data_IF_633886738700
#
_entry.id   IF_633886738700
#
_cell.length_a   1.000
_cell.length_b   1.000
_cell.length_c   1.000
_cell.angle_alpha   90.00
_cell.angle_beta   90.00
_cell.angle_gamma   90.00
#
_symmetry.space_group_name_H-M   'P 1'
#
loop_
_entity.id
_entity.type
_entity.pdbx_description
1 polymer ?
#
# COMPACT_ATOMS: atom_id res chain seq x y z
N UNK A 1 -4.47 -10.64 30.13
CA UNK A 1 -3.52 -9.95 29.26
C UNK A 1 -2.10 -10.02 30.08
N UNK A 2 -1.30 -10.65 29.70
CA UNK A 2 0.22 -9.91 30.41
C UNK A 2 0.69 -8.79 30.13
N UNK A 3 1.48 -8.19 31.11
CA UNK A 3 2.06 -6.74 31.36
C UNK A 3 3.61 -7.03 30.79
N UNK A 4 3.93 -6.27 30.16
CA UNK A 4 5.36 -5.74 29.42
C UNK A 4 5.54 -4.31 29.99
N UNK A 5 6.74 -4.22 31.29
CA UNK A 5 7.24 -3.42 31.34
C UNK A 5 8.63 -2.28 30.98
N UNK A 6 9.44 -3.44 30.36
CA UNK A 6 10.69 -3.30 29.88
C UNK A 6 10.81 -3.05 28.29
N UNK A 7 11.23 -2.27 27.97
CA UNK A 7 11.25 -1.51 26.63
C UNK A 7 12.40 -2.70 26.20
N UNK A 8 13.20 -3.59 26.87
CA UNK A 8 13.96 -4.45 26.14
C UNK A 8 13.68 -5.77 25.92
N UNK A 9 12.00 -6.16 26.26
CA UNK A 9 11.16 -7.25 25.90
C UNK A 9 11.42 -7.63 24.63
N UNK A 10 11.59 -8.63 24.35
CA UNK A 10 11.84 -9.57 22.88
C UNK A 10 10.60 -9.22 22.12
N UNK A 11 9.58 -9.48 22.68
CA UNK A 11 8.39 -8.87 21.81
C UNK A 11 8.75 -7.78 21.09
N UNK A 12 8.79 -6.60 21.99
CA UNK A 12 8.95 -5.56 21.30
C UNK A 12 9.75 -5.53 20.39
N UNK A 13 11.31 -5.53 20.72
CA UNK A 13 12.44 -5.23 20.00
C UNK A 13 11.81 -6.37 18.27
N UNK A 14 11.25 -6.97 18.42
CA UNK A 14 11.27 -7.56 17.68
C UNK A 14 9.90 -6.63 16.74
N UNK A 15 8.69 -6.03 16.92
CA UNK A 15 7.80 -5.42 16.52
C UNK A 15 8.51 -4.13 16.35
N UNK A 16 9.06 -3.33 16.99
CA UNK A 16 10.16 -2.21 16.38
C UNK A 16 11.11 -2.44 15.44
N UNK A 17 11.38 -3.76 15.21
CA UNK A 17 12.47 -4.39 13.54
C UNK A 17 11.41 -4.02 12.73
N UNK A 18 10.06 -5.02 13.17
CA UNK A 18 8.99 -5.10 11.73
C UNK A 18 8.90 -3.46 11.41
N UNK A 19 8.61 -2.18 12.17
CA UNK A 19 8.38 -0.92 12.04
C UNK A 19 9.66 -0.85 11.09
N UNK A 20 10.75 -0.44 11.40
CA UNK A 20 12.20 0.35 11.19
C UNK A 20 12.96 -0.45 9.99
N UNK A 21 12.53 -1.94 9.64
CA UNK A 21 13.37 -3.01 8.31
C UNK A 21 12.67 -3.26 7.14
N UNK A 22 12.55 -2.89 6.58
CA UNK A 22 11.68 -3.54 5.22
C UNK A 22 12.10 -4.86 4.71
N UNK A 23 13.58 -5.26 4.66
CA UNK A 23 13.76 -6.42 4.68
C UNK A 23 13.36 -6.91 5.88
N UNK A 24 13.28 -6.57 6.66
CA UNK A 24 13.18 -7.66 8.18
C UNK A 24 11.52 -7.86 7.41
N UNK A 25 10.87 -6.94 7.66
CA UNK A 25 9.40 -7.12 7.54
C UNK A 25 8.98 -8.64 6.02
N UNK A 26 9.51 -8.46 5.01
CA UNK A 26 9.70 -9.74 3.99
C UNK A 26 10.36 -10.84 4.51
N UNK A 27 11.78 -10.71 4.96
CA UNK A 27 12.06 -12.10 5.31
C UNK A 27 11.20 -12.33 6.41
N UNK A 28 10.11 -12.05 7.42
CA UNK A 28 9.67 -12.86 8.23
C UNK A 28 8.18 -12.74 7.86
N UNK A 29 7.44 -12.23 6.84
CA UNK A 29 6.56 -11.97 6.08
C UNK A 29 5.38 -11.77 7.43
N UNK A 30 5.47 -10.46 8.02
CA UNK A 30 5.08 -9.54 9.18
C UNK A 30 5.32 -8.22 8.93
N UNK A 31 4.30 -7.43 9.30
CA UNK A 31 4.31 -6.06 9.49
C UNK A 31 3.96 -5.75 10.75
N UNK A 32 4.44 -4.38 11.23
CA UNK A 32 3.92 -3.84 12.40
C UNK A 32 2.95 -2.33 12.09
N UNK A 33 1.32 -2.72 12.54
CA UNK A 33 0.64 -1.34 12.25
C UNK A 33 0.14 -0.70 13.50
N UNK A 34 0.52 0.88 13.59
CA UNK A 34 -0.73 1.46 14.57
C UNK A 34 -1.53 2.26 14.73
N UNK A 35 -2.71 1.94 15.63
CA UNK A 35 -3.52 2.75 15.76
C UNK A 35 -4.74 2.06 16.07
N UNK A 36 -5.65 2.84 17.00
CA UNK A 36 -6.92 2.64 17.55
C UNK A 36 -7.71 1.69 16.40
N UNK A 37 -7.85 2.59 14.87
CA UNK A 37 -8.80 2.43 13.79
C UNK A 37 -8.04 1.93 12.75
N UNK A 38 -6.87 1.73 12.94
CA UNK A 38 -6.38 0.83 12.03
C UNK A 38 -6.27 -0.55 12.22
N UNK A 39 -5.79 -0.82 13.45
CA UNK A 39 -5.73 -2.24 13.71
C UNK A 39 -7.19 -3.05 13.27
N UNK A 40 -7.80 -2.59 14.22
CA UNK A 40 -9.51 -3.56 14.27
C UNK A 40 -9.76 -3.69 12.21
N UNK A 41 -9.16 -2.42 11.58
CA UNK A 41 -9.58 -2.61 10.17
C UNK A 41 -8.97 -3.25 9.76
N UNK A 42 -7.38 -3.57 9.49
CA UNK A 42 -6.48 -4.48 8.98
C UNK A 42 -7.12 -6.23 9.61
N UNK A 43 -7.57 -6.23 10.59
CA UNK A 43 -8.17 -7.65 10.95
C UNK A 43 -9.11 -8.51 9.79
N UNK A 44 -9.76 -7.37 8.61
CA UNK A 44 -10.63 -7.51 8.29
C UNK A 44 -9.91 -8.52 6.80
N UNK A 45 -9.05 -8.66 6.82
CA UNK A 45 -8.00 -8.95 5.43
C UNK A 45 -6.45 -9.37 5.84
N UNK A 46 -6.11 -9.44 7.31
CA UNK A 46 -4.47 -9.69 7.24
C UNK A 46 -5.07 -10.39 8.67
N UNK A 47 -4.59 -11.73 9.20
CA UNK A 47 -4.09 -11.86 10.84
C UNK A 47 -3.48 -11.09 11.69
N UNK A 48 -4.40 -11.12 12.60
CA UNK A 48 -3.90 -10.27 13.60
C UNK A 48 -2.62 -11.35 14.42
N UNK A 49 -1.49 -11.61 14.27
CA UNK A 49 -0.68 -12.31 15.53
C UNK A 49 -0.29 -11.97 17.16
N UNK A 50 -0.20 -10.36 17.34
CA UNK A 50 -0.17 -9.82 18.33
C UNK A 50 -0.29 -8.40 18.58
N UNK A 51 -1.24 -8.08 19.61
CA UNK A 51 -1.65 -7.14 19.94
C UNK A 51 -0.81 -6.42 21.47
N UNK A 52 -0.58 -5.03 21.02
CA UNK A 52 0.06 -4.55 22.59
C UNK A 52 -0.91 -3.21 22.25
N UNK A 53 -1.30 -3.14 23.68
CA UNK A 53 -2.36 -1.93 24.41
C UNK A 53 -2.00 -1.16 25.52
N UNK A 54 -1.97 -0.04 25.38
CA UNK A 54 -1.79 0.80 26.55
C UNK A 54 -3.05 0.64 27.26
N UNK A 55 -3.17 0.78 28.86
CA UNK A 55 -4.26 0.73 30.04
C UNK A 55 -5.49 2.07 29.31
N UNK A 56 -5.12 3.43 28.73
CA UNK A 56 -5.65 4.15 28.20
C UNK A 56 -6.22 3.92 26.99
N UNK A 57 -5.81 3.26 26.17
CA UNK A 57 -6.46 2.54 25.22
C UNK A 57 -7.63 1.81 24.89
N UNK A 58 -7.35 0.84 25.99
CA UNK A 58 -8.28 -0.23 26.12
C UNK A 58 -9.14 0.38 26.72
N UNK A 59 -9.63 1.49 27.94
CA UNK A 59 -10.35 2.20 28.21
C UNK A 59 -11.66 3.00 27.39
N UNK A 60 -10.63 3.67 26.25
CA UNK A 60 -11.02 4.12 25.14
C UNK A 60 -11.77 3.32 24.15
N UNK A 61 -11.28 1.81 23.54
CA UNK A 61 -11.75 0.90 22.88
C UNK A 61 -12.02 -0.49 23.67
N UNK A 62 -13.00 -0.48 24.38
CA UNK A 62 -12.67 -2.01 25.24
C UNK A 62 -13.02 -3.27 23.79
N UNK A 63 -13.78 -2.38 22.93
CA UNK A 63 -13.46 -3.89 21.44
C UNK A 63 -12.33 -4.58 21.39
N UNK A 64 -10.94 -3.86 21.74
CA UNK A 64 -9.90 -4.14 21.39
C UNK A 64 -9.25 -5.33 22.09
N UNK A 65 -9.92 -5.62 23.33
CA UNK A 65 -9.78 -7.16 23.81
C UNK A 65 -10.46 -8.29 23.19
N UNK A 66 -11.45 -7.96 22.03
CA UNK A 66 -12.24 -8.80 21.56
C UNK A 66 -11.51 -9.72 20.26
N UNK A 67 -10.12 -8.57 19.91
CA UNK A 67 -9.60 -9.14 18.44
C UNK A 67 -8.58 -10.26 18.88
N UNK A 68 -8.93 -11.51 18.06
CA UNK A 68 -7.98 -12.33 17.81
C UNK A 68 -6.20 -12.07 18.28
N UNK A 69 -5.26 -13.01 18.46
CA UNK A 69 -3.77 -13.02 18.74
C UNK A 69 -4.05 -12.83 20.13
N UNK A 70 -2.99 -13.37 20.28
CA UNK A 70 -2.15 -12.70 21.85
C UNK A 70 -1.79 -11.49 22.00
N UNK A 71 -2.49 -10.95 23.16
CA UNK A 71 -2.38 -9.80 24.01
C UNK A 71 -1.55 -9.44 25.12
N UNK A 72 -1.22 -8.54 24.94
CA UNK A 72 0.05 -7.88 26.09
C UNK A 72 -0.85 -6.05 26.19
N UNK A 73 -0.36 -5.64 27.93
CA UNK A 73 -0.60 -4.47 28.09
C UNK A 73 0.83 -3.92 28.32
N UNK A 74 1.07 -2.81 27.72
CA UNK A 74 2.20 -2.16 27.71
C UNK A 74 2.38 -0.48 28.37
N UNK A 75 2.97 -0.72 29.44
CA UNK A 75 3.49 1.05 29.97
C UNK A 75 3.72 1.99 28.79
N UNK A 76 3.34 3.32 29.31
CA UNK A 76 3.02 4.36 27.97
C UNK A 76 4.54 4.48 27.35
N UNK A 77 5.67 4.39 28.37
CA UNK A 77 7.26 4.29 28.06
C UNK A 77 7.97 3.07 26.85
N UNK A 78 6.53 2.08 26.74
CA UNK A 78 7.00 1.02 26.39
C UNK A 78 6.54 1.08 24.54
N UNK A 79 4.86 1.72 24.52
CA UNK A 79 4.42 2.21 23.14
C UNK A 79 5.11 3.07 22.96
N UNK A 80 6.06 4.48 23.96
CA UNK A 80 6.89 5.03 23.35
C UNK A 80 7.66 4.67 22.05
N UNK A 81 7.88 3.58 22.41
CA UNK A 81 9.50 2.96 21.99
C UNK A 81 8.81 2.29 20.51
N UNK A 82 7.43 1.20 20.73
CA UNK A 82 6.48 1.05 19.42
C UNK A 82 6.22 2.14 18.31
N UNK A 83 6.56 3.08 18.56
CA UNK A 83 5.43 4.31 18.07
C UNK A 83 6.63 4.82 16.90
N UNK A 84 6.00 5.06 15.72
CA UNK A 84 6.78 5.57 14.63
C UNK A 84 7.06 7.21 14.39
N UNK A 85 6.11 7.66 15.25
CA UNK A 85 5.58 9.18 15.30
C UNK A 85 5.78 9.51 17.10
N UNK A 86 6.04 10.58 17.19
CA UNK A 86 6.27 11.38 18.59
C UNK A 86 5.08 11.08 19.55
N UNK A 87 3.83 11.16 18.92
CA UNK A 87 2.70 11.02 19.82
C UNK A 87 1.87 9.41 19.17
N UNK A 88 1.87 8.65 20.17
CA UNK A 88 1.18 7.46 19.80
C UNK A 88 -0.24 7.72 20.40
N UNK A 89 -1.36 6.51 19.73
CA UNK A 89 -2.60 6.15 19.98
C UNK A 89 -2.74 4.78 20.58
N UNK A 90 -1.54 4.40 21.51
CA UNK A 90 -1.20 3.22 21.93
C UNK A 90 -1.84 2.33 22.08
N UNK A 91 -1.84 1.49 20.84
CA UNK A 91 -2.49 0.41 19.87
C UNK A 91 -1.22 0.17 18.71
N UNK A 92 -0.91 -0.93 18.97
CA UNK A 92 0.48 -1.90 18.08
C UNK A 92 -0.08 -2.86 17.68
N UNK A 93 -0.44 -3.27 16.30
CA UNK A 93 -0.79 -4.78 16.13
C UNK A 93 0.15 -4.99 15.39
N UNK A 94 0.75 -6.98 15.55
CA UNK A 94 1.69 -7.55 14.39
C UNK A 94 0.75 -8.47 14.14
N UNK A 95 0.59 -8.38 12.77
CA UNK A 95 0.11 -8.61 11.34
C UNK A 95 0.76 -9.81 10.45
N UNK A 96 0.40 -10.93 10.32
CA UNK A 96 0.85 -11.85 9.06
C UNK A 96 0.72 -10.81 7.53
N UNK A 97 1.44 -11.07 7.00
CA UNK A 97 1.11 -10.33 5.51
C UNK A 97 0.55 -11.34 4.62
N UNK A 98 -0.54 -10.87 3.94
CA UNK A 98 -1.09 -11.57 2.88
C UNK A 98 -0.67 -11.29 1.88
N UNK A 99 -0.55 -12.24 1.18
CA UNK A 99 0.38 -12.60 -0.14
C UNK A 99 -0.50 -12.88 -0.85
N UNK A 100 -0.70 -11.84 -2.45
CA UNK A 100 -1.10 -12.12 -3.38
C UNK A 100 -0.50 -12.30 -4.97
N UNK A 101 -0.68 -12.53 -5.97
CA UNK A 101 0.24 -13.44 -7.24
C UNK A 101 -0.78 -13.08 -8.24
N UNK A 102 0.18 -13.04 -8.79
CA UNK A 102 -0.69 -13.04 -10.52
C UNK A 102 -1.18 -14.04 -11.08
N UNK A 103 -1.80 -15.65 -10.25
CA UNK A 103 -2.54 -16.23 -10.76
C UNK A 103 -4.06 -16.20 -10.09
N UNK A 104 -4.38 -15.69 -9.34
CA UNK A 104 -5.31 -14.71 -8.77
C UNK A 104 -6.03 -13.52 -10.09
N UNK A 105 -5.39 -13.46 -10.77
CA UNK A 105 -5.90 -12.60 -11.79
C UNK A 105 -7.03 -12.82 -12.58
N UNK A 106 -7.99 -12.24 -12.32
CA UNK A 106 -9.34 -13.08 -13.52
C UNK A 106 -9.73 -11.75 -14.44
N UNK A 107 -10.37 -12.90 -15.80
CA UNK A 107 -10.24 -11.52 -17.00
C UNK A 107 -11.53 -10.87 -16.69
N UNK A 108 -11.93 -9.91 -17.19
CA UNK A 108 -13.16 -8.87 -16.48
C UNK A 108 -12.50 -8.00 -15.41
N UNK A 109 -11.76 -8.59 -15.03
CA UNK A 109 -11.09 -7.43 -13.74
C UNK A 109 -10.88 -6.03 -13.96
N UNK A 110 -10.88 -5.13 -12.73
CA UNK A 110 -10.31 -3.81 -13.16
C UNK A 110 -8.76 -3.79 -11.63
N UNK A 111 -7.73 -3.65 -12.56
CA UNK A 111 -6.13 -3.59 -12.49
C UNK A 111 -5.61 -2.00 -11.86
N UNK A 112 -5.00 -1.92 -11.26
CA UNK A 112 -3.84 -0.91 -11.13
C UNK A 112 -2.55 -1.51 -11.03
N UNK A 113 -2.17 -1.07 -11.76
CA UNK A 113 -0.20 -0.78 -11.84
C UNK A 113 0.60 0.26 -11.54
N UNK A 114 1.78 0.30 -10.72
CA UNK A 114 1.99 0.83 -10.19
C UNK A 114 3.80 0.76 -10.25
N UNK A 115 4.45 1.65 -11.18
CA UNK A 115 6.00 1.65 -11.76
C UNK A 115 6.26 2.44 -10.82
N UNK A 116 7.80 1.82 -10.01
CA UNK A 116 8.37 2.92 -9.45
C UNK A 116 7.87 3.70 -8.47
N UNK A 117 6.60 3.63 -7.82
CA UNK A 117 5.68 4.50 -7.14
C UNK A 117 6.97 4.54 -5.63
N UNK A 118 7.55 6.08 -5.36
CA UNK A 118 8.52 5.97 -4.40
C UNK A 118 7.98 6.42 -2.96
N UNK A 119 6.68 7.15 -3.28
CA UNK A 119 6.02 8.40 -2.22
C UNK A 119 5.53 7.05 -1.25
N UNK A 120 5.45 6.52 -0.19
CA UNK A 120 4.44 5.80 0.94
C UNK A 120 3.08 6.86 0.90
N UNK A 121 3.03 7.90 1.03
CA UNK A 121 1.21 8.60 1.05
C UNK A 121 1.02 8.31 -0.49
N UNK A 122 1.47 9.11 -1.63
CA UNK A 122 1.10 8.33 -2.92
C UNK A 122 0.37 6.78 -3.07
N UNK A 123 1.68 6.20 -2.64
CA UNK A 123 0.82 4.50 -2.79
C UNK A 123 0.29 4.01 -1.67
N UNK A 124 0.41 4.90 -0.83
CA UNK A 124 -1.00 4.78 0.03
C UNK A 124 -2.63 5.37 -0.02
N UNK A 125 -2.23 6.51 -0.89
CA UNK A 125 -3.42 7.19 -1.75
C UNK A 125 -4.04 6.38 -2.29
N UNK A 126 -3.30 5.71 -3.44
CA UNK A 126 -3.58 4.66 -4.94
C UNK A 126 -4.37 3.73 -4.38
N UNK A 127 -3.89 2.62 -3.31
CA UNK A 127 -4.07 1.25 -2.87
C UNK A 127 -6.14 1.83 -2.23
N UNK A 128 -5.94 3.41 -1.58
CA UNK A 128 -7.44 3.78 -0.80
C UNK A 128 -8.33 3.85 -2.04
N UNK A 129 -7.69 4.74 -3.43
CA UNK A 129 -8.24 4.91 -4.06
C UNK A 129 -8.99 4.07 -5.36
N UNK A 130 -8.25 2.65 -5.24
CA UNK A 130 -8.39 1.19 -5.74
C UNK A 130 -9.65 0.54 -4.88
N UNK A 131 -9.52 0.11 -3.99
CA UNK A 131 -10.42 -0.04 -2.91
C UNK A 131 -11.87 0.58 -3.07
N UNK A 132 -11.83 2.30 -3.03
CA UNK A 132 -13.00 2.93 -2.88
C UNK A 132 -13.95 2.22 -4.82
N UNK A 133 -12.61 2.49 -5.46
CA UNK A 133 -13.61 2.33 -6.90
C UNK A 133 -13.33 0.89 -7.24
N UNK A 134 -13.36 0.15 -5.94
CA UNK A 134 -13.45 -1.49 -6.38
C UNK A 134 -12.96 -1.82 -7.61
N UNK A 135 -11.55 -1.91 -7.16
CA UNK A 135 -10.79 -2.59 -8.01
C UNK A 135 -10.39 -3.90 -7.96
N UNK A 136 -9.92 -4.97 -8.56
CA UNK A 136 -10.09 -6.52 -8.16
C UNK A 136 -8.63 -6.90 -7.71
N UNK A 137 -7.77 -5.82 -8.01
CA UNK A 137 -6.19 -6.13 -7.55
C UNK A 137 -4.89 -4.51 -7.47
N UNK A 138 -3.84 -4.85 -7.24
CA UNK A 138 -3.08 -3.93 -7.45
C UNK A 138 -1.48 -3.95 -7.77
N UNK A 139 -1.16 -3.83 -8.48
CA UNK A 139 0.19 -4.65 -8.87
C UNK A 139 0.57 -3.54 -8.60
N UNK A 140 2.34 -3.75 -8.21
CA UNK A 140 3.74 -2.73 -7.43
C UNK A 140 5.10 -3.63 -7.93
N UNK A 141 5.54 -2.65 -9.05
CA UNK A 141 6.87 -3.05 -9.82
C UNK A 141 8.30 -3.07 -8.08
N UNK A 142 9.58 -3.61 -8.63
CA UNK A 142 10.20 -3.31 -8.18
C UNK A 142 10.86 -1.90 -8.04
N UNK A 143 10.67 -1.08 -6.98
CA UNK A 143 11.00 0.38 -6.24
C UNK A 143 9.80 1.25 -6.11
N UNK A 144 8.75 0.70 -5.87
CA UNK A 144 8.05 1.30 -5.76
C UNK A 144 7.91 0.79 -3.56
N UNK A 145 7.30 2.00 -2.71
CA UNK A 145 7.12 2.58 -1.80
C UNK A 145 6.62 0.70 -1.20
N UNK A 146 7.08 0.15 0.30
CA UNK A 146 6.47 -1.15 0.70
C UNK A 146 5.20 -0.72 1.21
N UNK A 147 3.92 -1.42 0.77
CA UNK A 147 2.51 -1.36 0.97
C UNK A 147 2.62 -0.88 2.74
N UNK A 148 2.81 -2.27 3.36
CA UNK A 148 2.96 -2.72 5.06
C UNK A 148 4.37 -1.92 5.71
N UNK A 149 4.95 -0.60 5.19
CA UNK A 149 5.58 0.22 5.86
C UNK A 149 4.61 1.07 6.76
N UNK A 150 4.82 1.43 7.72
CA UNK A 150 3.77 2.05 8.66
C UNK A 150 3.41 3.30 8.37
N UNK A 151 4.45 4.04 7.11
CA UNK A 151 3.75 5.26 6.47
C UNK A 151 2.55 5.06 5.53
N UNK A 152 2.93 4.40 4.97
CA UNK A 152 1.99 4.00 3.68
C UNK A 152 0.89 3.03 4.33
N UNK A 153 0.79 2.20 5.92
CA UNK A 153 -0.52 2.06 5.80
C UNK A 153 -1.61 2.80 6.63
N UNK A 154 -0.54 4.06 7.18
CA UNK A 154 -1.35 4.89 7.95
C UNK A 154 -2.65 5.83 6.24
N UNK A 155 -1.42 5.90 5.35
CA UNK A 155 -2.21 6.66 3.99
C UNK A 155 -2.98 5.79 3.41
N UNK A 156 -3.15 4.58 3.86
CA UNK A 156 -4.10 3.34 2.96
C UNK A 156 -5.52 3.24 3.48
N UNK A 157 -5.26 4.00 5.21
CA UNK A 157 -6.24 3.66 5.96
C UNK A 157 -6.90 2.15 5.74
N UNK A 158 -6.30 1.22 5.60
CA UNK A 158 -6.81 -0.13 5.69
C UNK A 158 -7.16 -0.21 4.67
N UNK A 159 -7.11 0.34 3.41
CA UNK A 159 -6.88 -0.49 2.04
C UNK A 159 -5.88 -1.77 1.67
N UNK A 160 -5.08 -1.52 2.25
CA UNK A 160 -4.04 -2.23 1.70
C UNK A 160 -4.25 -3.80 1.92
N UNK A 161 -5.12 -3.83 3.12
CA UNK A 161 -6.09 -5.57 2.89
C UNK A 161 -6.69 -5.82 2.52
N UNK A 162 -7.57 -4.42 2.09
CA UNK A 162 -8.50 -4.95 1.40
C UNK A 162 -8.81 -5.02 -0.36
N UNK A 163 -8.06 -4.51 -0.99
CA UNK A 163 -7.64 -4.66 -2.07
C UNK A 163 -6.41 -5.98 -2.24
N UNK A 164 -6.84 -6.85 -3.25
CA UNK A 164 -5.45 -7.92 -3.53
C UNK A 164 -4.56 -7.21 -3.27
N UNK A 165 -3.06 -6.78 -3.32
CA UNK A 165 -2.05 -5.86 -3.47
C UNK A 165 -1.00 -7.29 -3.97
N UNK A 166 -0.62 -6.90 -5.30
CA UNK A 166 0.53 -8.19 -5.97
C UNK A 166 2.03 -7.60 -6.56
N UNK A 167 3.17 -7.82 -5.71
CA UNK A 167 4.04 -7.18 -5.82
C UNK A 167 4.43 -8.18 -6.90
N UNK A 168 5.19 -8.10 -8.22
CA UNK A 168 5.19 -8.24 -9.18
C UNK A 168 7.17 -7.93 -10.19
N UNK A 169 7.84 -7.59 -9.64
CA UNK A 169 8.82 -7.28 -9.89
C UNK A 169 9.17 -6.50 -10.88
N UNK A 170 9.35 -6.87 -12.45
CA UNK A 170 9.36 -6.45 -13.27
C UNK A 170 8.29 -6.15 -13.94
N UNK A 171 7.61 -4.44 -14.21
CA UNK A 171 6.54 -4.27 -14.83
C UNK A 171 5.95 -5.18 -16.00
N UNK A 172 6.73 -5.11 -17.16
CA UNK A 172 6.77 -5.11 -18.47
C UNK A 172 5.85 -6.60 -18.74
N UNK A 173 6.66 -7.91 -17.42
CA UNK A 173 6.67 -9.01 -17.27
C UNK A 173 5.22 -9.07 -16.91
N UNK A 174 4.64 -8.54 -16.27
CA UNK A 174 3.58 -8.30 -15.29
C UNK A 174 2.22 -7.98 -16.50
N UNK A 175 2.29 -7.49 -17.30
CA UNK A 175 1.77 -6.50 -18.17
C UNK A 175 1.18 -7.17 -19.29
N UNK A 176 2.31 -8.24 -20.04
CA UNK A 176 2.25 -8.78 -20.94
C UNK A 176 1.63 -10.69 -20.09
N UNK A 177 1.79 -10.66 -19.09
CA UNK A 177 0.76 -11.92 -17.97
C UNK A 177 -0.58 -11.30 -17.93
N UNK A 178 -1.35 -10.49 -17.99
CA UNK A 178 -2.29 -9.54 -17.87
C UNK A 178 -2.97 -9.60 -18.99
N UNK A 179 -2.47 -9.25 -19.91
CA UNK A 179 -2.67 -9.35 -21.68
C UNK A 179 -3.13 -10.30 -21.91
N UNK A 180 -1.87 -11.57 -21.84
CA UNK A 180 -2.38 -12.94 -21.98
C UNK A 180 -3.95 -13.67 -20.99
N UNK A 181 -4.18 -12.93 -20.33
CA UNK A 181 -5.82 -12.94 -19.57
C UNK A 181 -6.94 -12.29 -20.58
N UNK A 182 -6.43 -11.49 -21.59
CA UNK A 182 -7.72 -10.73 -22.24
C UNK A 182 -7.48 -9.12 -21.29
N UNK A 183 -6.58 -8.89 -20.78
CA UNK A 183 -6.97 -7.65 -19.85
C UNK A 183 -6.32 -6.78 -20.95
N UNK A 184 -7.21 -5.25 -20.97
CA UNK A 184 -6.37 -4.41 -21.92
C UNK A 184 -5.52 -3.62 -20.92
N UNK A 185 -3.91 -3.09 -20.78
CA UNK A 185 -3.42 -2.77 -19.90
C UNK A 185 -3.22 -1.54 -20.88
N UNK A 186 -3.48 -0.18 -20.04
CA UNK A 186 -3.49 1.01 -20.35
C UNK A 186 -2.40 1.45 -19.53
N UNK A 187 -1.05 2.55 -20.23
CA UNK A 187 -0.28 3.43 -19.96
C UNK A 187 -1.07 4.91 -19.35
N UNK A 188 -0.34 4.95 -18.60
CA UNK A 188 -1.23 6.81 -17.93
C UNK A 188 0.31 7.50 -18.63
N UNK A 189 0.14 8.06 -19.77
CA UNK A 189 1.47 9.26 -20.22
C UNK A 189 0.89 10.00 -20.72
N UNK A 190 1.91 11.10 -20.51
CA UNK A 190 1.94 12.94 -20.60
C UNK A 190 2.00 12.95 -22.63
N UNK A 191 2.14 11.97 -23.23
CA UNK A 191 3.03 11.99 -24.28
C UNK A 191 2.71 11.14 -25.20
N UNK A 192 2.50 11.44 -26.53
CA UNK A 192 1.78 10.50 -27.66
C UNK A 192 0.56 9.53 -27.55
N UNK A 193 -0.33 10.40 -26.22
CA UNK A 193 -1.17 9.26 -25.65
C UNK A 193 -2.16 10.36 -25.76
N UNK A 194 -3.66 8.92 -25.89
CA UNK A 194 -5.25 9.40 -26.52
C UNK A 194 -5.71 10.08 -25.43
N UNK A 195 -6.56 11.19 -25.56
CA UNK A 195 -7.27 12.01 -24.06
C UNK A 195 -8.13 10.30 -23.67
N UNK A 196 -8.21 10.47 -22.15
CA UNK A 196 -9.51 9.55 -21.64
C UNK A 196 -10.63 10.07 -21.65
N UNK A 197 -11.63 9.46 -22.85
CA UNK A 197 -13.06 9.82 -23.08
C UNK A 197 -14.22 9.09 -21.84
N UNK A 198 -14.98 9.82 -21.94
CA UNK A 198 -16.14 8.69 -20.87
C UNK A 198 -16.85 8.25 -21.82
N UNK A 199 -16.80 8.27 -23.40
CA UNK A 199 -17.80 7.63 -24.26
C UNK A 199 -16.75 6.48 -25.18
N UNK A 200 -15.87 5.74 -24.28
CA UNK A 200 -15.11 4.71 -24.59
C UNK A 200 -15.75 3.93 -24.02
N UNK A 201 -16.18 2.34 -25.24
CA UNK A 201 -16.91 1.42 -25.06
C UNK A 201 -16.08 0.36 -23.88
N UNK A 202 -16.54 -0.39 -23.25
CA UNK A 202 -16.09 -0.41 -21.88
C UNK A 202 -15.06 -2.02 -22.59
N UNK A 203 -14.15 -2.25 -21.46
CA UNK A 203 -13.22 -3.47 -21.54
C UNK A 203 -13.99 -3.96 -21.10
N UNK A 204 -14.38 -5.79 -22.10
CA UNK A 204 -14.80 -6.85 -21.91
C UNK A 204 -13.98 -7.90 -21.44
N UNK A 205 -13.15 -7.95 -21.45
CA UNK A 205 -11.61 -8.55 -21.01
C UNK A 205 -11.18 -7.89 -19.87
N UNK A 206 -11.61 -7.27 -19.59
CA UNK A 206 -11.02 -6.23 -18.28
C UNK A 206 -9.87 -4.97 -18.25
N UNK A 207 -9.59 -4.32 -17.59
CA UNK A 207 -8.71 -3.06 -17.94
C UNK A 207 -7.48 -3.43 -16.86
N UNK A 208 -6.27 -2.81 -17.19
CA UNK A 208 -5.69 -2.32 -16.24
C UNK A 208 -4.82 -0.88 -16.38
N UNK A 209 -5.35 -0.29 -15.29
CA UNK A 209 -3.97 1.26 -15.64
C UNK A 209 -3.40 0.96 -15.38
N UNK A 210 -1.74 1.46 -16.35
CA UNK A 210 -0.34 1.41 -15.28
C UNK A 210 0.02 3.08 -15.28
N UNK A 211 0.63 3.32 -13.86
CA UNK A 211 0.82 4.60 -13.72
C UNK A 211 2.85 4.53 -12.76
N UNK A 212 3.12 5.63 -13.73
CA UNK A 212 4.77 5.52 -13.00
C UNK A 212 5.20 6.48 -12.52
N UNK A 213 6.22 6.30 -11.40
CA UNK A 213 6.63 7.21 -10.59
C UNK A 213 6.18 8.79 -11.12
N UNK A 214 6.13 10.08 -9.78
CA UNK A 214 6.19 11.38 -10.07
C UNK A 214 7.27 12.04 -11.08
N UNK A 215 8.73 11.43 -10.89
CA UNK A 215 9.57 12.11 -11.32
C UNK A 215 9.80 11.69 -12.68
N UNK A 216 9.94 10.15 -13.00
CA UNK A 216 10.17 9.54 -14.46
C UNK A 216 9.19 9.35 -14.77
N UNK A 217 7.90 9.06 -15.01
CA UNK A 217 6.56 8.60 -15.18
C UNK A 217 6.73 6.87 -15.31
N UNK A 218 6.58 6.34 -16.25
CA UNK A 218 6.47 4.87 -16.76
C UNK A 218 7.80 4.67 -17.87
N UNK A 219 8.25 3.62 -17.48
CA UNK A 219 9.63 3.55 -18.54
C UNK A 219 9.07 3.25 -20.11
N UNK A 220 10.01 3.29 -20.85
CA UNK A 220 9.71 3.28 -22.61
C UNK A 220 8.93 1.28 -22.56
N UNK A 221 9.89 0.33 -22.00
CA UNK A 221 9.84 -0.72 -22.16
C UNK A 221 8.35 -0.97 -21.65
N UNK A 222 7.51 -0.37 -20.32
CA UNK A 222 6.32 -0.39 -19.85
C UNK A 222 5.31 -0.11 -20.68
N UNK A 223 5.09 1.18 -21.00
CA UNK A 223 4.71 1.92 -22.28
C UNK A 223 4.42 0.84 -23.37
N UNK A 224 5.90 0.21 -24.14
CA UNK A 224 6.09 -0.65 -25.42
C UNK A 224 5.01 -1.73 -24.77
N UNK A 225 4.96 -2.64 -24.13
CA UNK A 225 4.52 -3.41 -23.20
C UNK A 225 2.48 -3.54 -23.35
N UNK A 226 2.39 -2.36 -23.00
CA UNK A 226 1.02 -1.88 -22.74
C UNK A 226 0.31 -1.85 -24.19
N UNK A 227 -1.43 -2.09 -23.77
CA UNK A 227 -2.26 -2.20 -25.55
C UNK A 227 -2.56 -0.61 -25.79
N UNK A 228 -2.26 0.02 -25.31
CA UNK A 228 -2.03 1.73 -25.61
C UNK A 228 -1.81 2.69 -24.60
N UNK A 229 -1.61 4.06 -24.76
CA UNK A 229 -1.25 4.91 -23.56
C UNK A 229 -2.52 6.10 -23.55
N UNK A 230 -2.56 6.58 -22.12
CA UNK A 230 -4.18 7.25 -22.18
C UNK A 230 -3.36 8.53 -21.47
N UNK A 231 -3.83 10.06 -21.76
CA UNK A 231 -3.93 10.73 -20.31
C UNK A 231 -4.86 10.81 -20.11
N UNK A 232 -5.63 12.56 -18.91
CA UNK A 232 -6.42 12.75 -18.17
C UNK A 232 -6.31 14.05 -18.63
N UNK A 233 -6.96 14.39 -19.43
CA UNK A 233 -7.20 16.06 -20.08
C UNK A 233 -7.29 17.33 -18.72
N UNK A 234 -6.32 18.16 -18.14
CA UNK A 234 -6.18 18.74 -17.47
C UNK A 234 -6.25 20.30 -17.58
N UNK A 235 -7.42 21.32 -17.74
CA UNK A 235 -7.62 22.44 -17.77
C UNK A 235 -6.30 23.63 -17.16
N UNK A 236 -6.11 23.00 -15.85
CA UNK A 236 -4.46 24.03 -15.62
C UNK A 236 -3.14 23.29 -16.02
N UNK A 237 -2.57 24.90 -16.27
CA UNK A 237 -0.99 25.02 -16.74
C UNK A 237 0.14 24.49 -15.93
N UNK A 238 -0.14 23.09 -15.37
CA UNK A 238 0.42 22.40 -14.38
C UNK A 238 1.92 21.79 -15.02
N UNK A 239 1.49 21.88 -16.65
CA UNK A 239 2.29 21.19 -17.30
C UNK A 239 3.53 21.83 -17.71
N UNK A 240 3.56 23.06 -17.35
CA UNK A 240 4.20 24.51 -17.82
C UNK A 240 5.42 25.15 -16.83
N UNK A 241 5.16 25.03 -15.55
CA UNK A 241 5.45 25.25 -14.35
C UNK A 241 6.46 23.94 -13.57
N UNK A 242 7.85 24.39 -13.77
CA UNK A 242 8.76 23.56 -12.87
C UNK A 242 8.28 23.89 -11.52
N UNK A 243 8.01 22.66 -10.80
CA UNK A 243 8.18 22.55 -9.32
C UNK A 243 9.12 23.39 -8.48
N UNK A 244 8.44 23.97 -7.45
CA UNK A 244 9.38 24.59 -7.25
C UNK A 244 10.38 23.44 -5.81
N UNK A 245 10.24 22.36 -6.77
CA UNK A 245 11.55 21.16 -5.97
C UNK A 245 12.74 21.92 -6.83
N UNK A 246 12.20 21.72 -8.45
CA UNK A 246 13.35 22.14 -9.44
C UNK A 246 14.03 23.12 -9.80
N UNK A 247 14.03 24.43 -8.94
CA UNK A 247 15.09 25.44 -8.40
C UNK A 247 15.81 25.48 -7.87
N UNK A 248 16.15 24.08 -6.78
CA UNK A 248 17.04 24.30 -6.38
C UNK A 248 18.26 23.32 -6.79
N UNK A 249 18.34 23.62 -7.94
CA UNK A 249 19.59 22.94 -8.18
C UNK A 249 20.24 23.89 -9.31
N UNK A 250 20.69 25.06 -8.77
CA UNK A 250 21.97 26.03 -9.70
C UNK A 250 22.63 26.66 -8.79
#
# INVERSE_FOLDING_TARGET
>A
MEKITSRENAKVKYACRLASSGAFRRAEGRFLAEGRKLCPELCRGAELETLFCTESALEKCPELSELSGEHYLVEDHVADKLADVGTHQGVFGVFRTPVHTLEEVKTGGRYLALERVQDPGNVGTLLRSAAAFGFDGVLLSDGCASVFAPKTLRASMGAAVRVPVMEVGAMPAAIAALRAKNITCLAAALYQSQPLSAARPGYPGGVCVVIGSEGQGLTEETIAACSGTVRIPMTCLLYTSPSPRDQRGS
#
